data_IF_088844116582
#
_entry.id   IF_088844116582
#
_cell.length_a   1.000
_cell.length_b   1.000
_cell.length_c   1.000
_cell.angle_alpha   90.00
_cell.angle_beta   90.00
_cell.angle_gamma   90.00
#
_symmetry.space_group_name_H-M   'P 1'
#
loop_
_entity.id
_entity.type
_entity.pdbx_description
1 polymer ?
#
# COMPACT_ATOMS: atom_id res chain seq x y z
N UNK A 1 19.52 -27.01 -39.63
CA UNK A 1 20.35 -25.38 -39.24
C UNK A 1 19.24 -24.45 -39.55
N UNK A 2 18.21 -24.75 -40.22
CA UNK A 2 17.33 -23.40 -40.71
C UNK A 2 16.03 -23.03 -38.80
N UNK A 3 15.81 -23.81 -37.87
CA UNK A 3 15.07 -23.87 -36.88
C UNK A 3 16.22 -23.25 -35.89
N UNK A 4 17.45 -23.46 -35.59
CA UNK A 4 18.66 -22.65 -34.89
C UNK A 4 18.08 -21.05 -34.98
N UNK A 5 18.63 -20.76 -36.24
CA UNK A 5 18.05 -19.18 -37.00
C UNK A 5 17.19 -18.57 -36.19
N UNK A 6 16.05 -19.46 -36.26
CA UNK A 6 14.21 -18.40 -36.18
C UNK A 6 14.18 -18.74 -34.88
N UNK A 7 14.87 -19.40 -34.04
CA UNK A 7 14.54 -19.30 -32.72
C UNK A 7 16.14 -17.73 -32.26
N UNK A 8 17.05 -17.60 -32.59
CA UNK A 8 17.75 -16.52 -32.55
C UNK A 8 17.33 -15.49 -32.96
N UNK A 9 16.63 -15.61 -34.11
CA UNK A 9 15.76 -13.94 -34.47
C UNK A 9 14.52 -13.89 -33.52
N UNK A 10 14.13 -15.28 -32.94
CA UNK A 10 12.92 -14.69 -31.97
C UNK A 10 13.33 -14.24 -30.85
N UNK A 11 14.67 -14.71 -30.20
CA UNK A 11 15.09 -14.42 -28.85
C UNK A 11 15.39 -13.36 -29.12
N UNK A 12 16.22 -12.31 -29.99
CA UNK A 12 16.88 -10.68 -30.40
C UNK A 12 15.34 -10.14 -30.81
N UNK A 13 14.53 -10.69 -31.18
CA UNK A 13 13.41 -9.75 -31.26
C UNK A 13 12.64 -9.44 -29.82
N UNK A 14 12.68 -10.55 -28.97
CA UNK A 14 12.25 -10.51 -27.86
C UNK A 14 13.18 -9.17 -26.67
N UNK A 15 14.40 -9.65 -26.83
CA UNK A 15 15.19 -8.87 -26.13
C UNK A 15 15.04 -7.30 -26.39
N UNK A 16 15.08 -7.17 -28.10
CA UNK A 16 14.89 -5.70 -28.41
C UNK A 16 13.56 -5.37 -27.94
N UNK A 17 12.65 -5.82 -28.20
CA UNK A 17 11.04 -5.52 -27.22
C UNK A 17 11.31 -5.13 -25.48
N UNK A 18 12.34 -5.86 -24.99
CA UNK A 18 12.30 -6.02 -23.58
C UNK A 18 13.23 -4.54 -23.44
N UNK A 19 14.54 -4.27 -24.08
CA UNK A 19 14.66 -3.20 -23.70
C UNK A 19 14.19 -1.80 -24.36
N UNK A 20 13.25 -2.02 -25.06
CA UNK A 20 12.06 -0.35 -25.57
C UNK A 20 11.16 -0.48 -24.36
N UNK A 21 10.83 -1.27 -23.66
CA UNK A 21 10.09 -1.39 -22.38
C UNK A 21 11.07 -0.81 -21.57
N UNK A 22 12.03 -1.09 -21.12
CA UNK A 22 12.87 -0.70 -20.14
C UNK A 22 13.06 0.51 -20.12
N UNK A 23 13.36 1.11 -21.28
CA UNK A 23 13.65 2.64 -21.88
C UNK A 23 12.21 3.41 -21.30
N UNK A 24 11.41 2.95 -22.85
CA UNK A 24 10.31 3.53 -22.07
C UNK A 24 9.98 3.44 -20.59
N UNK A 25 9.93 2.57 -19.31
CA UNK A 25 9.76 2.30 -18.15
C UNK A 25 10.58 3.63 -17.23
N UNK A 26 11.69 3.74 -17.64
CA UNK A 26 12.64 4.70 -17.36
C UNK A 26 12.26 6.18 -17.64
N UNK A 27 12.01 6.54 -19.01
CA UNK A 27 11.25 7.54 -19.14
C UNK A 27 10.08 8.14 -18.43
N UNK A 28 9.22 7.01 -18.70
CA UNK A 28 7.96 7.16 -17.84
C UNK A 28 7.69 7.93 -16.21
N UNK A 29 9.07 7.00 -15.31
CA UNK A 29 9.17 7.34 -14.27
C UNK A 29 9.95 8.68 -13.89
N UNK A 30 10.87 9.10 -15.33
CA UNK A 30 11.60 10.55 -14.52
C UNK A 30 10.40 11.38 -15.33
N UNK A 31 9.31 11.53 -16.09
CA UNK A 31 8.40 12.03 -16.42
C UNK A 31 7.40 11.95 -14.95
N UNK A 32 7.35 10.73 -14.09
CA UNK A 32 6.99 10.97 -13.16
C UNK A 32 7.56 12.38 -12.09
N UNK A 33 8.61 11.65 -12.41
CA UNK A 33 9.38 12.07 -10.92
C UNK A 33 9.75 14.17 -11.52
N UNK A 34 10.15 14.32 -12.34
CA UNK A 34 9.66 15.15 -12.42
C UNK A 34 8.53 16.12 -12.65
N UNK A 35 7.38 15.70 -12.90
CA UNK A 35 6.03 16.43 -12.29
C UNK A 35 5.84 16.72 -10.84
N UNK A 36 6.30 15.51 -10.39
CA UNK A 36 6.49 15.58 -8.71
C UNK A 36 7.56 16.81 -7.91
N UNK A 37 8.15 17.14 -8.98
CA UNK A 37 9.60 18.01 -8.50
C UNK A 37 8.44 19.63 -9.15
N UNK A 38 7.73 19.63 -9.92
CA UNK A 38 7.30 20.67 -10.24
C UNK A 38 6.17 21.04 -9.52
N UNK A 39 5.25 20.17 -9.20
CA UNK A 39 4.58 20.13 -8.29
C UNK A 39 4.88 20.99 -7.10
N UNK A 40 6.04 19.98 -6.31
CA UNK A 40 6.31 20.57 -4.98
C UNK A 40 7.18 21.96 -5.40
N UNK A 41 7.40 22.28 -6.42
CA UNK A 41 7.87 23.55 -6.27
C UNK A 41 7.20 25.02 -6.96
N UNK A 42 5.88 24.43 -7.67
CA UNK A 42 4.59 25.17 -7.87
C UNK A 42 4.15 25.38 -6.04
N UNK A 43 3.70 24.43 -5.57
CA UNK A 43 3.16 24.24 -4.27
C UNK A 43 4.30 25.23 -2.74
N UNK A 44 5.35 24.76 -3.59
CA UNK A 44 6.39 25.94 -2.59
C UNK A 44 6.77 27.50 -2.63
N UNK A 45 6.44 27.54 -4.62
CA UNK A 45 5.95 29.10 -4.39
C UNK A 45 4.80 29.54 -4.10
N UNK A 46 3.95 29.26 -4.10
CA UNK A 46 2.52 29.56 -3.60
C UNK A 46 2.77 29.65 -1.94
N UNK A 47 3.63 28.61 -1.17
CA UNK A 47 3.55 29.05 0.04
C UNK A 47 4.30 30.63 0.50
N UNK A 48 5.49 30.26 -0.69
CA UNK A 48 6.56 31.89 -0.11
C UNK A 48 5.44 32.96 -0.72
N UNK A 49 4.69 33.18 -2.28
CA UNK A 49 3.91 34.24 -2.45
C UNK A 49 2.42 34.74 -1.44
N UNK A 50 2.30 33.41 -0.47
CA UNK A 50 1.29 33.45 0.29
C UNK A 50 1.90 34.42 1.41
N UNK A 51 3.39 33.42 2.38
CA UNK A 51 4.05 33.92 3.18
C UNK A 51 4.44 35.68 3.26
N UNK A 52 4.72 35.86 2.08
CA UNK A 52 4.99 37.37 1.49
C UNK A 52 3.79 38.13 1.58
N UNK A 53 2.74 37.73 1.11
CA UNK A 53 0.79 38.39 1.33
C UNK A 53 0.39 38.61 2.41
N UNK A 54 0.93 37.92 3.69
CA UNK A 54 0.67 37.95 5.02
C UNK A 54 1.66 38.82 5.57
N UNK A 55 3.09 39.68 5.27
CA UNK A 55 4.08 40.14 5.58
C UNK A 55 3.35 41.83 5.06
N UNK A 56 2.56 42.06 4.06
CA UNK A 56 2.07 43.38 4.26
C UNK A 56 1.51 43.90 5.30
N UNK A 57 1.23 44.70 6.20
CA UNK A 57 0.59 45.41 7.28
C UNK A 57 -0.57 45.96 6.82
N UNK A 58 -1.98 44.92 7.33
CA UNK A 58 -3.24 45.69 6.77
C UNK A 58 -3.62 46.44 8.48
N UNK A 59 -3.32 47.63 7.80
CA UNK A 59 -3.62 48.72 9.74
C UNK A 59 -5.46 48.85 9.77
N UNK A 60 -6.16 47.72 9.17
CA UNK A 60 -7.85 47.84 9.15
C UNK A 60 -7.69 46.54 9.70
N UNK A 61 -7.90 45.94 11.04
CA UNK A 61 -8.97 45.13 11.76
C UNK A 61 -8.12 45.07 13.14
N UNK A 62 -7.78 45.67 14.00
CA UNK A 62 -8.65 45.94 15.63
C UNK A 62 -10.29 45.89 15.97
N UNK A 63 -10.37 44.55 16.37
CA UNK A 63 -11.78 44.69 16.39
C UNK A 63 -12.52 43.44 16.63
N UNK A 64 -11.68 42.34 16.83
CA UNK A 64 -12.77 41.12 17.92
C UNK A 64 -11.84 40.17 18.20
N UNK A 65 -12.27 40.00 19.33
CA UNK A 65 -11.28 39.17 20.20
C UNK A 65 -11.89 37.94 20.10
N UNK A 66 -11.06 36.66 19.09
CA UNK A 66 -10.46 35.16 19.18
C UNK A 66 -9.12 35.08 19.38
N UNK A 67 -9.30 33.94 20.31
CA UNK A 67 -8.37 33.12 20.89
C UNK A 67 -6.96 32.81 19.64
N UNK A 68 -5.79 32.40 20.08
CA UNK A 68 -4.61 32.08 19.13
C UNK A 68 -5.36 31.06 18.26
N UNK A 69 -5.45 31.48 16.67
CA UNK A 69 -5.74 30.51 15.60
C UNK A 69 -4.66 30.06 15.37
N UNK A 70 -5.02 28.88 15.50
CA UNK A 70 -3.82 27.68 15.26
C UNK A 70 -3.88 27.86 13.69
N UNK A 71 -2.42 27.89 13.34
CA UNK A 71 -2.38 28.06 11.70
C UNK A 71 -2.71 26.64 11.47
N UNK A 72 -3.51 26.34 10.39
CA UNK A 72 -3.65 25.03 9.84
C UNK A 72 -3.08 24.52 8.86
N UNK A 73 -2.05 23.32 9.35
CA UNK A 73 -0.66 22.90 8.88
C UNK A 73 -1.50 21.80 7.60
N UNK A 74 -0.50 21.37 6.57
CA UNK A 74 -0.72 19.85 6.34
C UNK A 74 -0.37 19.06 7.13
N UNK A 75 0.10 19.22 8.14
CA UNK A 75 0.31 17.54 9.16
C UNK A 75 -1.24 17.61 9.34
N UNK A 76 -1.76 18.53 10.23
CA UNK A 76 -3.15 18.82 10.96
C UNK A 76 -3.72 17.94 9.69
N UNK A 77 -3.82 18.67 8.63
CA UNK A 77 -5.20 18.34 7.86
C UNK A 77 -4.89 16.69 7.44
N UNK A 78 -3.44 15.93 7.64
CA UNK A 78 -3.01 14.70 7.16
C UNK A 78 -3.73 13.78 8.38
N UNK A 79 -3.51 14.40 9.74
CA UNK A 79 -3.52 13.77 10.35
C UNK A 79 -5.26 13.65 10.54
N UNK A 80 -5.95 14.74 10.50
CA UNK A 80 -7.36 14.20 11.02
C UNK A 80 -8.03 13.59 9.31
N UNK A 81 -7.63 13.79 8.46
CA UNK A 81 -7.91 13.01 7.37
C UNK A 81 -7.76 11.29 7.35
N UNK A 82 -6.32 10.95 8.14
CA UNK A 82 -5.89 9.75 8.34
C UNK A 82 -6.80 9.17 9.23
N UNK A 83 -7.48 10.06 10.57
CA UNK A 83 -8.27 9.57 11.39
C UNK A 83 -9.54 9.45 10.87
N UNK A 84 -10.42 10.31 10.06
CA UNK A 84 -11.28 10.04 9.31
C UNK A 84 -11.50 8.31 8.43
N UNK A 85 -10.25 8.43 7.79
CA UNK A 85 -10.33 7.00 7.04
C UNK A 85 -10.03 6.14 7.98
N UNK A 86 -9.63 5.87 8.82
CA UNK A 86 -9.45 4.64 9.81
C UNK A 86 -10.76 5.08 10.55
N UNK A 87 -11.56 5.28 10.58
CA UNK A 87 -13.06 5.20 11.43
C UNK A 87 -14.24 4.88 10.52
N UNK A 88 -14.00 5.32 9.17
CA UNK A 88 -15.38 5.69 8.36
C UNK A 88 -15.05 5.12 6.90
N UNK A 89 -13.12 4.72 6.71
CA UNK A 89 -12.93 4.39 5.30
C UNK A 89 -12.84 5.62 4.18
N UNK A 90 -12.63 5.10 2.79
CA UNK A 90 -12.06 6.02 1.60
C UNK A 90 -13.46 6.80 1.76
N UNK A 91 -14.90 6.26 1.14
CA UNK A 91 -16.18 6.62 1.61
C UNK A 91 -16.34 7.67 2.46
N UNK A 92 -16.25 7.39 3.35
CA UNK A 92 -16.32 8.53 4.98
C UNK A 92 -15.39 9.99 4.42
N UNK A 93 -14.28 9.99 3.82
CA UNK A 93 -13.71 11.00 3.67
C UNK A 93 -14.31 11.91 2.54
N UNK A 94 -14.73 13.29 3.01
CA UNK A 94 -14.72 14.63 2.04
C UNK A 94 -14.13 15.77 2.99
N UNK A 95 -13.78 16.84 1.62
CA UNK A 95 -13.07 18.01 1.97
C UNK A 95 -14.03 18.80 2.94
N UNK A 96 -15.25 18.93 2.81
CA UNK A 96 -16.62 19.61 4.34
C UNK A 96 -16.42 18.83 5.40
N UNK A 97 -16.43 17.64 5.30
CA UNK A 97 -16.31 17.14 6.61
C UNK A 97 -14.96 17.25 7.18
N UNK A 98 -13.79 17.06 6.57
CA UNK A 98 -12.71 16.83 7.16
C UNK A 98 -12.45 18.54 7.71
N UNK A 99 -12.65 19.89 7.46
CA UNK A 99 -12.71 21.26 7.53
C UNK A 99 -13.83 21.19 8.26
N UNK A 100 -15.13 20.42 8.75
CA UNK A 100 -16.15 20.52 9.76
C UNK A 100 -14.88 20.22 11.04
N UNK A 101 -14.40 18.77 11.06
CA UNK A 101 -14.23 18.24 12.21
C UNK A 101 -12.70 19.16 12.54
N UNK A 102 -11.80 19.52 11.69
CA UNK A 102 -10.72 20.59 12.07
C UNK A 102 -11.60 21.97 12.50
N UNK A 103 -12.56 22.34 12.59
CA UNK A 103 -13.31 23.74 12.82
C UNK A 103 -12.81 24.46 12.05
N UNK A 104 -12.44 24.27 10.66
CA UNK A 104 -12.31 25.75 9.99
C UNK A 104 -13.21 25.66 8.72
N UNK A 105 -13.34 26.56 7.94
CA UNK A 105 -13.45 26.64 6.85
C UNK A 105 -13.35 25.75 5.50
N UNK A 106 -14.10 25.59 4.75
CA UNK A 106 -13.99 24.56 3.50
C UNK A 106 -12.80 25.69 2.77
N UNK A 107 -12.61 26.48 2.33
CA UNK A 107 -11.61 27.39 1.49
C UNK A 107 -10.27 27.42 2.28
N UNK A 108 -10.31 27.18 3.52
CA UNK A 108 -9.02 27.19 4.20
C UNK A 108 -8.14 25.63 4.08
N UNK A 109 -9.21 24.24 3.75
CA UNK A 109 -8.50 22.68 2.94
C UNK A 109 -8.46 23.03 1.87
N UNK A 110 -8.90 23.74 1.18
CA UNK A 110 -8.52 24.06 -0.34
C UNK A 110 -7.38 24.62 -0.84
N UNK A 111 -6.85 25.65 0.52
CA UNK A 111 -5.49 26.26 0.57
C UNK A 111 -4.47 25.23 0.37
N UNK A 112 -4.52 23.83 0.99
CA UNK A 112 -3.64 22.83 0.85
C UNK A 112 -3.39 22.00 -0.10
N UNK A 113 -4.98 21.61 -0.38
CA UNK A 113 -5.20 19.91 -1.26
C UNK A 113 -6.05 20.67 -2.40
N UNK A 114 -6.30 20.26 -3.79
CA UNK A 114 -6.95 20.79 -4.66
C UNK A 114 -8.26 20.20 -4.57
N UNK A 115 -8.16 18.77 -4.76
CA UNK A 115 -9.31 17.65 -4.41
C UNK A 115 -9.22 16.76 -3.24
N UNK A 116 -9.95 15.75 -3.12
CA UNK A 116 -10.04 14.45 -2.31
C UNK A 116 -9.33 13.28 -2.89
N UNK A 117 -8.68 13.35 -3.81
CA UNK A 117 -8.09 12.50 -4.80
C UNK A 117 -6.09 12.83 -4.13
N UNK A 118 -6.37 14.17 -4.42
CA UNK A 118 -5.32 14.50 -3.95
C UNK A 118 -4.86 14.69 -2.28
N UNK A 119 -6.07 14.86 -2.02
CA UNK A 119 -5.83 14.57 -0.18
C UNK A 119 -5.72 13.24 0.04
N UNK A 120 -6.09 12.00 -0.42
CA UNK A 120 -6.54 10.79 -0.58
C UNK A 120 -4.68 9.97 -0.48
N UNK A 121 -4.22 10.72 -1.48
CA UNK A 121 -2.66 9.99 -2.23
C UNK A 121 -1.60 10.79 -0.96
N UNK A 122 -1.84 12.02 -0.98
CA UNK A 122 -0.88 12.79 0.68
C UNK A 122 -1.01 11.86 1.61
N UNK A 123 -2.75 11.59 1.84
CA UNK A 123 -2.22 10.78 3.58
C UNK A 123 -2.00 9.65 3.03
N UNK A 124 -1.84 8.94 1.72
CA UNK A 124 -1.57 7.27 1.66
C UNK A 124 0.40 7.47 2.18
N UNK A 125 0.47 8.48 1.12
CA UNK A 125 2.08 8.75 1.25
C UNK A 125 2.62 9.11 2.88
N UNK A 126 1.47 9.87 3.83
CA UNK A 126 2.23 10.06 5.18
C UNK A 126 1.90 9.12 6.01
N UNK A 127 1.14 7.95 5.42
CA UNK A 127 1.25 6.84 6.43
C UNK A 127 1.30 5.88 6.22
N UNK A 128 1.78 5.27 4.87
CA UNK A 128 2.27 4.40 4.03
C UNK A 128 4.35 4.61 4.32
N UNK A 129 4.26 5.02 3.82
CA UNK A 129 5.41 6.19 3.34
C UNK A 129 6.81 5.81 4.33
N UNK A 130 6.65 6.06 5.71
CA UNK A 130 7.92 5.97 6.35
C UNK A 130 8.46 4.33 6.76
N UNK A 131 7.38 3.02 6.58
CA UNK A 131 7.43 2.23 6.56
C UNK A 131 8.19 1.42 5.30
N UNK A 132 7.13 2.01 3.98
CA UNK A 132 8.13 1.66 2.29
C UNK A 132 9.46 1.98 1.96
N UNK A 133 9.74 3.49 3.15
CA UNK A 133 11.20 4.04 2.98
C UNK A 133 12.31 3.00 3.76
N UNK A 134 11.93 2.98 5.28
CA UNK A 134 12.62 2.43 5.73
C UNK A 134 12.90 0.62 4.79
N UNK A 135 11.77 -0.23 4.72
CA UNK A 135 12.07 -1.25 3.39
C UNK A 135 13.42 -1.12 2.54
N UNK A 136 12.93 0.43 2.38
CA UNK A 136 13.49 0.44 0.62
C UNK A 136 14.93 0.69 1.34
N UNK A 137 15.43 1.13 2.61
CA UNK A 137 16.61 1.50 3.15
C UNK A 137 17.78 0.67 3.44
N UNK A 138 16.77 -0.69 4.02
CA UNK A 138 17.09 -1.73 4.72
C UNK A 138 18.37 -2.97 3.71
N UNK A 139 19.40 -2.99 4.11
CA UNK A 139 20.44 -3.97 2.97
C UNK A 139 19.47 -5.03 2.77
N UNK A 140 19.94 -5.52 1.56
CA UNK A 140 20.03 -6.66 0.75
C UNK A 140 20.98 -7.71 1.50
N UNK A 141 20.10 -8.63 1.67
CA UNK A 141 20.92 -9.82 2.62
C UNK A 141 20.36 -11.41 2.11
N UNK A 142 20.88 -11.75 1.56
CA UNK A 142 20.54 -13.22 0.46
C UNK A 142 20.50 -14.27 1.64
N UNK A 143 21.16 -14.22 2.45
CA UNK A 143 21.32 -15.58 2.98
C UNK A 143 20.38 -15.55 4.46
N UNK A 144 19.91 -13.82 4.73
CA UNK A 144 18.65 -13.54 5.33
C UNK A 144 17.51 -13.80 4.63
N UNK A 145 17.76 -13.61 3.45
CA UNK A 145 16.24 -13.35 2.49
C UNK A 145 15.23 -14.03 3.34
N UNK A 146 15.06 -14.98 3.58
CA UNK A 146 13.00 -15.29 4.59
C UNK A 146 12.69 -14.80 5.35
N UNK A 147 13.98 -14.55 6.50
CA UNK A 147 13.64 -13.50 7.69
C UNK A 147 13.23 -12.08 6.90
N UNK A 148 13.92 -11.61 6.27
CA UNK A 148 13.90 -10.29 5.72
C UNK A 148 12.43 -10.21 4.81
N UNK A 149 11.88 -11.15 4.42
CA UNK A 149 10.74 -11.24 3.31
C UNK A 149 9.45 -11.66 4.63
N UNK A 150 9.45 -12.03 5.37
CA UNK A 150 8.75 -12.47 6.54
C UNK A 150 9.04 -11.44 7.46
N UNK A 151 9.87 -10.62 7.36
CA UNK A 151 9.59 -9.52 8.51
C UNK A 151 9.20 -8.19 8.09
N UNK A 152 9.18 -8.23 6.56
CA UNK A 152 8.67 -6.99 5.73
C UNK A 152 7.43 -7.31 5.63
N UNK A 153 6.82 -8.26 5.16
CA UNK A 153 5.54 -8.90 4.82
C UNK A 153 4.47 -8.60 6.43
N UNK A 154 5.31 -8.85 7.23
CA UNK A 154 4.55 -8.32 8.92
C UNK A 154 4.37 -7.33 9.03
N UNK A 155 5.40 -6.34 9.14
CA UNK A 155 5.78 -4.99 9.20
C UNK A 155 4.81 -4.40 7.84
N UNK A 156 4.25 -4.52 7.31
CA UNK A 156 3.62 -4.05 6.10
C UNK A 156 1.43 -4.76 6.53
N UNK A 157 1.65 -5.84 7.01
CA UNK A 157 0.55 -6.54 7.33
C UNK A 157 -0.01 -5.60 8.74
N UNK A 158 0.87 -5.84 9.97
CA UNK A 158 0.55 -4.68 10.98
C UNK A 158 0.11 -3.52 11.00
N UNK A 159 0.68 -2.42 9.78
CA UNK A 159 0.26 -1.49 9.05
C UNK A 159 -1.07 -1.21 8.32
N UNK A 160 -1.34 -2.34 7.83
CA UNK A 160 -2.68 -2.45 7.04
C UNK A 160 -3.69 -3.09 8.20
N UNK A 161 -3.50 -3.27 9.06
CA UNK A 161 -4.37 -3.72 10.46
C UNK A 161 -4.26 -2.60 11.15
N UNK A 162 -3.38 -1.31 11.04
CA UNK A 162 -3.75 -0.32 11.89
C UNK A 162 -4.37 0.58 11.13
N UNK A 163 -4.01 0.68 9.41
CA UNK A 163 -5.13 1.65 8.85
C UNK A 163 -5.49 0.72 7.75
N UNK A 164 -6.62 0.33 7.43
CA UNK A 164 -7.01 -0.75 6.76
C UNK A 164 -7.79 0.04 5.42
N UNK A 165 -7.51 1.32 5.37
CA UNK A 165 -7.85 1.67 4.01
C UNK A 165 -6.49 1.82 3.24
N UNK A 166 -5.61 1.85 3.74
CA UNK A 166 -3.77 1.68 3.23
C UNK A 166 -4.42 0.49 2.05
N UNK A 167 -4.88 -0.51 1.90
CA UNK A 167 -5.12 -1.71 1.10
C UNK A 167 -5.98 -1.47 0.10
N UNK A 168 -6.69 -0.71 0.36
CA UNK A 168 -8.14 0.03 -0.08
C UNK A 168 -7.30 1.09 -1.26
N UNK A 169 -6.30 1.63 -0.58
CA UNK A 169 -5.21 2.52 -1.94
C UNK A 169 -4.74 1.83 -2.57
N UNK A 170 -4.23 0.72 -2.37
CA UNK A 170 -2.62 0.06 -3.04
C UNK A 170 -3.61 -0.71 -4.35
N UNK A 171 -5.20 -0.85 -4.13
CA UNK A 171 -5.84 -1.17 -5.68
C UNK A 171 -6.26 -0.12 -6.27
N UNK A 172 -6.40 0.78 -5.77
CA UNK A 172 -7.19 2.24 -6.05
C UNK A 172 -5.84 2.63 -7.11
N UNK A 173 -4.80 3.05 -6.48
CA UNK A 173 -3.48 3.52 -6.91
C UNK A 173 -2.51 2.24 -7.41
N UNK A 174 -2.49 1.24 -8.41
CA UNK A 174 -1.58 0.35 -8.33
C UNK A 174 -0.40 0.68 -8.85
N UNK A 175 0.18 2.04 -9.55
CA UNK A 175 0.96 2.57 -10.15
C UNK A 175 1.61 3.82 -9.04
N UNK A 176 1.54 3.59 -7.89
CA UNK A 176 1.59 4.83 -6.82
C UNK A 176 3.43 4.57 -6.55
N UNK A 177 4.38 5.70 -6.70
CA UNK A 177 5.61 5.50 -6.46
C UNK A 177 5.84 4.56 -5.25
N UNK A 178 5.02 4.79 -4.22
CA UNK A 178 5.09 3.49 -2.90
C UNK A 178 5.44 2.44 -3.34
N UNK A 179 3.96 1.77 -4.11
CA UNK A 179 4.03 0.83 -4.75
C UNK A 179 5.48 0.01 -5.45
N UNK A 180 5.95 1.06 -6.26
CA UNK A 180 6.43 0.56 -7.38
C UNK A 180 7.68 1.05 -6.45
N UNK A 181 8.61 1.33 -5.43
CA UNK A 181 9.40 0.84 -4.64
C UNK A 181 9.74 -0.19 -3.88
N UNK A 182 7.98 -0.56 -3.12
CA UNK A 182 7.93 -1.86 -2.34
C UNK A 182 8.15 -3.01 -3.51
N UNK A 183 7.34 -2.62 -4.77
CA UNK A 183 7.87 -3.92 -5.68
C UNK A 183 8.74 -3.99 -6.15
N UNK A 184 9.68 -3.34 -6.06
CA UNK A 184 11.03 -3.09 -6.71
C UNK A 184 11.92 -3.93 -6.00
N UNK A 185 11.56 -3.63 -4.41
CA UNK A 185 12.63 -3.95 -3.31
C UNK A 185 12.55 -5.58 -3.07
N UNK A 186 11.25 -6.23 -3.12
CA UNK A 186 10.87 -7.48 -3.34
C UNK A 186 11.09 -7.94 -4.46
N UNK A 187 11.75 -7.60 -5.66
CA UNK A 187 11.83 -8.17 -6.92
C UNK A 187 13.46 -8.60 -6.76
N UNK A 188 14.18 -6.91 -6.44
CA UNK A 188 15.74 -7.20 -6.07
C UNK A 188 16.03 -7.96 -4.84
N UNK A 189 15.40 -8.49 -3.64
CA UNK A 189 15.42 -9.34 -3.09
C UNK A 189 15.27 -10.63 -3.20
N UNK A 190 14.24 -10.96 -3.86
CA UNK A 190 14.38 -12.20 -4.88
C UNK A 190 15.21 -12.69 -5.90
N UNK A 191 15.62 -11.89 -6.83
CA UNK A 191 16.44 -12.21 -7.29
C UNK A 191 17.86 -11.94 -7.22
N UNK A 192 18.69 -11.56 -5.78
CA UNK A 192 19.79 -11.62 -5.07
C UNK A 192 19.99 -12.94 -4.56
N UNK A 193 19.06 -13.79 -4.05
CA UNK A 193 18.68 -15.24 -3.62
C UNK A 193 19.34 -16.13 -5.04
N UNK A 194 18.92 -15.58 -6.64
CA UNK A 194 19.05 -16.27 -7.36
C UNK A 194 18.07 -17.29 -7.93
N UNK A 195 16.73 -16.56 -7.74
CA UNK A 195 15.42 -16.41 -8.36
C UNK A 195 15.82 -16.29 -9.56
N UNK A 196 15.21 -16.58 -10.86
CA UNK A 196 15.20 -15.76 -12.35
C UNK A 196 14.16 -15.17 -12.51
N UNK A 197 14.13 -14.30 -13.24
CA UNK A 197 13.04 -12.73 -13.69
C UNK A 197 11.60 -13.47 -13.36
N UNK A 198 11.60 -14.17 -14.13
CA UNK A 198 10.19 -14.72 -14.07
C UNK A 198 9.73 -15.61 -13.01
N UNK A 199 10.33 -16.00 -12.15
CA UNK A 199 10.32 -16.74 -10.66
C UNK A 199 9.86 -15.71 -9.61
N UNK A 200 10.70 -14.99 -10.15
CA UNK A 200 10.84 -13.66 -8.85
C UNK A 200 9.60 -12.72 -8.99
N UNK A 201 9.03 -12.35 -10.67
CA UNK A 201 7.87 -12.18 -10.24
C UNK A 201 6.41 -12.47 -9.83
N UNK A 202 6.84 -13.88 -9.99
CA UNK A 202 5.35 -14.99 -9.55
C UNK A 202 5.46 -15.06 -7.98
N UNK A 203 6.69 -14.85 -7.68
CA UNK A 203 6.35 -15.28 -5.84
C UNK A 203 6.30 -13.68 -5.64
N UNK A 204 7.05 -12.71 -6.09
CA UNK A 204 6.44 -11.13 -5.71
C UNK A 204 5.14 -11.09 -6.04
N UNK A 205 4.27 -11.31 -6.66
CA UNK A 205 2.49 -11.56 -7.09
C UNK A 205 2.13 -11.87 -6.19
N UNK A 206 2.63 -13.14 -5.82
CA UNK A 206 1.67 -13.76 -4.59
C UNK A 206 2.31 -13.20 -3.42
N UNK A 207 2.77 -12.79 -2.97
CA UNK A 207 3.20 -12.02 -1.90
C UNK A 207 2.23 -10.60 -1.75
N UNK A 208 2.35 -9.81 -2.68
CA UNK A 208 1.64 -8.80 -2.73
C UNK A 208 -0.36 -9.08 -2.81
N UNK A 209 -0.42 -10.24 -3.60
CA UNK A 209 -1.87 -10.90 -3.34
C UNK A 209 -2.41 -11.33 -1.95
N UNK A 210 -1.10 -11.79 -1.36
CA UNK A 210 -1.64 -12.02 0.28
C UNK A 210 -1.73 -10.86 0.97
N UNK A 211 -0.77 -9.97 1.02
CA UNK A 211 -1.42 -8.72 1.58
C UNK A 211 -2.36 -7.99 1.27
N UNK A 212 -2.52 -7.93 0.29
CA UNK A 212 -4.19 -7.55 -0.73
C UNK A 212 -5.28 -8.35 0.23
N UNK A 213 -5.28 -9.41 0.25
CA UNK A 213 -6.40 -9.93 0.88
C UNK A 213 -6.85 -10.03 2.31
N UNK A 214 -5.05 -9.80 3.03
CA UNK A 214 -5.19 -9.61 4.69
C UNK A 214 -5.35 -8.17 4.67
N UNK A 215 -5.86 -7.22 3.71
CA UNK A 215 -6.42 -5.66 3.99
C UNK A 215 -7.86 -5.76 3.46
N UNK A 216 -8.50 -6.71 2.45
CA UNK A 216 -9.49 -6.57 2.11
C UNK A 216 -10.42 -7.31 3.44
N UNK A 217 -10.20 -8.11 4.37
CA UNK A 217 -10.52 -8.33 5.66
C UNK A 217 -10.29 -7.91 6.97
N UNK A 218 -9.56 -7.41 7.10
CA UNK A 218 -9.22 -5.81 7.54
C UNK A 218 -10.71 -4.43 7.52
N UNK A 219 -10.71 -4.29 5.98
CA UNK A 219 -11.69 -3.00 6.03
C UNK A 219 -13.01 -3.58 5.78
N UNK A 220 -13.35 -5.13 5.92
CA UNK A 220 -15.02 -5.79 6.02
C UNK A 220 -15.36 -6.17 7.59
N UNK A 221 -13.66 -6.00 8.87
CA UNK A 221 -13.82 -5.87 10.13
C UNK A 221 -14.62 -4.40 10.70
N UNK A 222 -13.34 -3.65 10.13
CA UNK A 222 -14.17 -1.85 10.46
C UNK A 222 -15.32 -1.96 10.22
N UNK A 223 -15.59 -2.02 9.37
CA UNK A 223 -17.20 -1.84 8.70
C UNK A 223 -18.08 -2.39 8.81
N UNK A 224 -18.26 -3.63 10.03
CA UNK A 224 -19.49 -4.71 9.73
C UNK A 224 -19.99 -4.16 11.42
N UNK A 225 -19.20 -3.27 11.84
CA UNK A 225 -19.67 -3.02 13.28
C UNK A 225 -20.30 -4.13 14.00
N UNK A 226 -19.79 -5.85 14.20
CA UNK A 226 -20.14 -6.84 14.61
C UNK A 226 -19.16 -7.16 15.01
N UNK A 227 -19.31 -7.20 16.55
CA UNK A 227 -18.07 -8.09 16.93
C UNK A 227 -17.66 -9.51 16.28
N UNK A 228 -16.28 -9.85 16.34
CA UNK A 228 -15.48 -10.87 15.59
C UNK A 228 -16.53 -11.92 15.95
N UNK A 229 -15.93 -12.39 17.09
CA UNK A 229 -16.24 -13.76 17.47
C UNK A 229 -17.87 -14.19 17.35
N UNK A 230 -18.74 -13.22 17.02
CA UNK A 230 -19.84 -13.09 16.57
C UNK A 230 -20.01 -13.18 15.39
N UNK A 231 -19.60 -12.87 14.61
CA UNK A 231 -19.37 -12.62 13.22
C UNK A 231 -18.93 -14.15 12.64
N UNK A 232 -17.84 -14.96 13.71
CA UNK A 232 -17.27 -15.86 13.32
C UNK A 232 -17.86 -17.28 13.64
N UNK A 233 -18.58 -16.77 14.71
CA UNK A 233 -19.85 -17.79 15.25
C UNK A 233 -20.74 -18.18 14.44
N UNK A 234 -21.73 -17.14 13.66
CA UNK A 234 -22.50 -17.35 13.14
C UNK A 234 -22.02 -17.65 11.44
N UNK A 235 -20.95 -17.24 10.95
CA UNK A 235 -20.63 -18.55 9.68
C UNK A 235 -19.84 -19.77 9.99
N UNK A 236 -19.31 -19.54 10.96
CA UNK A 236 -19.08 -21.43 11.75
C UNK A 236 -20.86 -21.91 11.97
N UNK A 237 -21.71 -21.59 12.31
CA UNK A 237 -22.83 -22.32 12.44
C UNK A 237 -23.76 -22.43 11.12
N UNK A 238 -23.50 -21.44 9.96
CA UNK A 238 -24.46 -22.00 9.23
C UNK A 238 -22.98 -22.91 8.28
N UNK A 239 -21.69 -22.71 8.21
CA UNK A 239 -20.79 -24.04 7.92
C UNK A 239 -20.72 -25.52 8.41
N UNK A 240 -21.55 -25.09 9.80
CA UNK A 240 -21.66 -26.40 10.34
C UNK A 240 -22.94 -27.00 10.00
N UNK A 241 -23.56 -26.75 9.49
CA UNK A 241 -25.66 -26.82 8.73
C UNK A 241 -25.14 -27.54 7.40
N UNK A 242 -24.00 -27.50 6.73
CA UNK A 242 -24.07 -28.34 5.56
C UNK A 242 -23.81 -29.80 5.88
N UNK A 243 -24.10 -30.53 4.53
CA UNK A 243 -24.07 -32.13 4.94
C UNK A 243 -22.50 -32.35 5.12
N UNK A 244 -22.11 -33.01 6.33
CA UNK A 244 -20.56 -33.19 5.85
C UNK A 244 -20.16 -34.35 4.70
N UNK A 245 -21.04 -35.26 4.41
CA UNK A 245 -20.50 -35.65 3.41
C UNK A 245 -20.51 -35.10 1.55
N UNK A 246 -20.88 -33.99 1.85
CA UNK A 246 -21.11 -33.29 0.73
C UNK A 246 -20.04 -32.48 0.91
N UNK A 247 -19.45 -31.95 1.99
CA UNK A 247 -18.90 -30.82 2.06
C UNK A 247 -17.39 -31.45 3.28
N UNK A 248 -16.85 -32.68 3.15
CA UNK A 248 -16.07 -32.58 3.88
C UNK A 248 -14.91 -32.28 4.27
N UNK A 249 -14.43 -31.53 3.49
CA UNK A 249 -13.38 -30.44 3.69
C UNK A 249 -13.69 -29.36 5.00
N UNK A 250 -14.87 -28.82 4.83
CA UNK A 250 -15.44 -27.69 5.60
C UNK A 250 -15.89 -28.47 6.56
N UNK A 251 -16.28 -29.84 7.10
CA UNK A 251 -16.56 -29.89 8.41
C UNK A 251 -15.41 -30.49 9.04
N UNK A 252 -13.92 -30.73 8.84
CA UNK A 252 -13.31 -31.34 9.40
C UNK A 252 -12.25 -29.81 9.73
N UNK A 253 -12.70 -28.81 9.20
CA UNK A 253 -11.83 -27.42 8.87
C UNK A 253 -12.66 -26.12 10.06
N UNK A 254 -13.93 -26.74 10.33
CA UNK A 254 -14.84 -25.75 11.05
C UNK A 254 -14.32 -25.32 12.41
N UNK A 255 -13.71 -26.31 13.16
CA UNK A 255 -12.84 -25.59 14.47
C UNK A 255 -11.85 -25.00 14.14
N UNK A 256 -11.30 -24.83 12.93
CA UNK A 256 -9.82 -23.87 12.92
C UNK A 256 -10.77 -22.41 12.34
N UNK A 257 -11.89 -22.52 11.76
CA UNK A 257 -12.36 -21.22 11.24
C UNK A 257 -12.85 -20.48 12.03
N UNK A 258 -13.28 -21.19 13.27
CA UNK A 258 -14.14 -20.04 14.61
C UNK A 258 -12.77 -20.13 15.18
N UNK A 259 -11.82 -20.26 15.46
CA UNK A 259 -10.27 -20.02 16.52
C UNK A 259 -9.31 -19.31 15.64
N UNK A 260 -9.19 -19.72 14.28
CA UNK A 260 -8.07 -18.66 13.13
C UNK A 260 -7.99 -17.32 14.01
N UNK A 261 -7.20 -16.34 13.69
CA UNK A 261 -7.05 -14.52 13.71
C UNK A 261 -6.56 -14.55 12.14
N UNK A 262 -7.23 -13.17 11.93
CA UNK A 262 -6.72 -13.16 10.35
C UNK A 262 -5.12 -13.05 10.56
N UNK A 263 -4.53 -12.28 11.38
CA UNK A 263 -2.64 -12.82 11.77
C UNK A 263 -2.17 -14.20 11.66
N UNK A 264 -3.01 -15.29 12.34
CA UNK A 264 -2.99 -16.59 12.22
C UNK A 264 -3.12 -16.89 10.46
N UNK A 265 -4.07 -16.53 10.00
CA UNK A 265 -4.46 -16.65 8.51
C UNK A 265 -2.88 -16.25 7.53
N UNK A 266 -2.99 -14.78 7.87
CA UNK A 266 -1.69 -14.21 6.91
C UNK A 266 -0.47 -15.36 7.08
N UNK A 267 0.19 -15.10 8.63
CA UNK A 267 1.35 -15.52 8.81
C UNK A 267 1.49 -17.34 7.88
N UNK A 268 0.60 -18.34 8.69
CA UNK A 268 0.48 -19.06 7.89
C UNK A 268 0.52 -19.46 6.15
N UNK A 269 -0.23 -18.50 5.62
CA UNK A 269 -0.19 -18.44 4.25
C UNK A 269 0.88 -17.83 3.83
N UNK A 270 1.83 -16.72 4.38
CA UNK A 270 3.27 -16.29 4.08
C UNK A 270 3.81 -17.35 4.37
N UNK A 271 4.05 -17.92 5.36
CA UNK A 271 4.88 -19.36 5.30
C UNK A 271 4.78 -20.44 4.38
N UNK A 272 3.52 -20.86 3.76
CA UNK A 272 3.95 -21.57 2.69
C UNK A 272 4.20 -20.90 1.23
N UNK A 273 3.70 -19.53 1.23
CA UNK A 273 4.69 -18.84 0.00
C UNK A 273 6.25 -19.26 0.15
N UNK A 274 6.62 -18.33 1.49
CA UNK A 274 8.12 -18.92 1.69
C UNK A 274 8.76 -19.85 1.71
N UNK A 275 7.70 -21.03 1.79
CA UNK A 275 8.65 -22.60 2.01
C UNK A 275 8.43 -22.99 -0.04
N UNK A 276 7.59 -22.46 -0.51
CA UNK A 276 7.40 -22.18 -2.03
C UNK A 276 8.81 -21.78 -2.56
N UNK A 277 9.31 -20.59 -2.09
CA UNK A 277 10.01 -20.00 -2.75
C UNK A 277 11.28 -20.71 -2.44
N UNK A 278 11.62 -20.88 -0.97
CA UNK A 278 12.66 -21.76 -0.46
C UNK A 278 13.29 -23.35 -1.67
N UNK A 279 11.86 -23.83 -2.26
CA UNK A 279 12.28 -24.83 -2.81
C UNK A 279 12.64 -25.05 -4.30
N UNK A 280 12.23 -23.06 -4.95
CA UNK A 280 12.81 -22.73 -6.13
C UNK A 280 14.03 -21.98 -5.53
N UNK A 281 14.41 -21.78 -4.67
CA UNK A 281 15.78 -21.22 -4.39
C UNK A 281 16.95 -22.70 -4.30
N UNK A 282 16.31 -23.96 -4.16
CA UNK A 282 17.23 -24.62 -3.80
C UNK A 282 16.99 -25.67 -5.44
N UNK A 283 15.97 -25.55 -6.30
CA UNK A 283 16.35 -26.33 -7.61
C UNK A 283 17.16 -25.08 -8.18
N UNK A 284 17.83 -24.08 -8.30
CA UNK A 284 18.51 -23.14 -8.89
C UNK A 284 19.96 -22.69 -8.61
N UNK A 285 20.48 -23.78 -7.23
CA UNK A 285 21.72 -23.97 -6.98
C UNK A 285 22.26 -25.33 -7.18
N UNK A 286 23.56 -25.27 -8.17
CA UNK A 286 24.30 -26.29 -8.60
C UNK A 286 25.27 -26.95 -7.54
N UNK A 287 24.44 -28.47 -8.01
CA UNK A 287 24.81 -29.57 -7.43
C UNK A 287 26.39 -29.46 -7.20
#
# INVERSE_FOLDING_TARGET
>A
MPEQDDRDRSRAATQRALDELAEARRDALAAVADRRREAIATARERREALASARQRPSERRQASGRGPRTTLTLDAILAEATRILDADGVEGLTLRRLAKELGVGAASVYWHVDDKDELLQLAYEATAGPTVRELQDRPIDADRWRESLRGTAVELFEMIEAHPWVAEMMNLLPRSPLLMVLWDRIGQLLTAVGLPDEAAFYAGSALMGLLGTAGLAAIRETHSGEDRDVRLGRGAGELAALDPDEFPFIARTISTYRRHSEREQFLGGLDLVLDGIQARVDETRPR
#
